data_IF_723894932562
#
_entry.id   IF_723894932562
#
_cell.length_a   1.000
_cell.length_b   1.000
_cell.length_c   1.000
_cell.angle_alpha   90.00
_cell.angle_beta   90.00
_cell.angle_gamma   90.00
#
_symmetry.space_group_name_H-M   'P 1'
#
loop_
_entity.id
_entity.type
_entity.pdbx_description
1 polymer ?
#
# COMPACT_ATOMS: atom_id res chain seq x y z
N UNK A 1 15.93 18.56 -40.38
CA UNK A 1 17.15 19.67 -39.42
C UNK A 1 17.58 19.35 -37.75
N UNK A 2 18.58 18.88 -37.84
CA UNK A 2 19.57 18.12 -36.86
C UNK A 2 19.79 19.28 -36.06
N UNK A 3 19.27 19.33 -34.96
CA UNK A 3 20.27 20.08 -33.60
C UNK A 3 20.70 19.09 -32.71
N UNK A 4 21.96 19.35 -33.25
CA UNK A 4 22.87 18.82 -32.02
C UNK A 4 23.70 19.88 -30.80
N UNK A 5 23.17 20.05 -30.08
CA UNK A 5 24.45 20.87 -29.13
C UNK A 5 24.17 20.04 -27.70
N UNK A 6 25.34 19.53 -27.40
CA UNK A 6 26.29 19.18 -26.08
C UNK A 6 25.80 19.81 -24.79
N UNK A 7 25.72 18.85 -23.66
CA UNK A 7 25.59 19.33 -22.30
C UNK A 7 26.70 18.82 -21.76
N UNK A 8 27.78 19.27 -21.53
CA UNK A 8 28.87 18.61 -20.48
C UNK A 8 28.07 18.96 -18.88
N UNK A 9 29.28 17.52 -18.44
CA UNK A 9 29.23 16.96 -17.06
C UNK A 9 29.03 18.20 -16.64
N UNK A 10 27.76 18.08 -15.33
CA UNK A 10 27.33 19.29 -14.19
C UNK A 10 27.59 17.92 -13.44
N UNK A 11 28.59 18.46 -12.47
CA UNK A 11 28.87 17.46 -11.24
C UNK A 11 27.25 17.97 -10.80
N UNK A 12 26.78 17.36 -9.60
CA UNK A 12 25.41 17.03 -8.66
C UNK A 12 26.13 18.20 -7.53
N UNK A 13 25.73 20.12 -7.33
CA UNK A 13 26.05 20.18 -5.81
C UNK A 13 25.91 19.55 -4.41
N UNK A 14 26.63 19.65 -4.06
CA UNK A 14 26.66 18.83 -2.49
C UNK A 14 25.57 18.93 -2.10
N UNK A 15 24.68 18.15 -0.91
CA UNK A 15 23.44 18.02 0.08
C UNK A 15 22.73 19.21 1.00
N UNK A 16 23.38 20.54 0.32
CA UNK A 16 22.81 21.54 0.97
C UNK A 16 22.20 22.60 -0.18
N UNK A 17 22.65 22.43 -1.47
CA UNK A 17 21.95 23.03 -2.91
C UNK A 17 21.07 23.50 -2.56
N UNK A 18 20.39 25.23 -2.34
CA UNK A 18 19.18 25.51 -2.71
C UNK A 18 18.87 25.16 -4.52
N UNK A 19 18.09 24.56 -4.56
CA UNK A 19 17.13 24.89 -6.07
C UNK A 19 16.10 25.21 -6.39
N UNK A 20 16.07 26.38 -7.56
CA UNK A 20 14.66 26.45 -7.91
C UNK A 20 14.03 25.70 -8.98
N UNK A 21 12.58 25.68 -8.62
CA UNK A 21 12.31 24.24 -10.33
C UNK A 21 10.70 25.61 -10.48
N UNK A 22 11.15 25.00 -11.60
CA UNK A 22 9.70 26.02 -12.43
C UNK A 22 9.30 25.51 -12.89
N UNK A 23 7.41 25.09 -13.04
CA UNK A 23 6.30 24.54 -13.44
C UNK A 23 6.07 25.02 -14.72
N UNK A 24 5.86 24.21 -15.42
CA UNK A 24 5.69 24.30 -16.73
C UNK A 24 5.00 24.85 -17.64
N UNK A 25 3.74 24.90 -16.70
CA UNK A 25 2.74 25.54 -16.17
C UNK A 25 2.03 26.89 -16.03
N UNK A 26 3.11 27.11 -14.67
CA UNK A 26 3.23 27.98 -14.28
C UNK A 26 4.36 29.14 -14.20
N UNK A 27 5.11 29.97 -15.46
CA UNK A 27 5.93 30.94 -15.12
C UNK A 27 6.20 32.11 -14.47
N UNK A 28 4.92 32.15 -13.82
CA UNK A 28 4.77 33.22 -12.70
C UNK A 28 5.50 33.11 -11.16
N UNK A 29 5.45 31.35 -11.21
CA UNK A 29 5.79 31.02 -9.80
C UNK A 29 6.85 29.88 -9.58
N UNK A 30 7.76 30.29 -8.78
CA UNK A 30 8.91 29.06 -8.87
C UNK A 30 8.98 28.52 -7.43
N UNK A 31 9.06 27.37 -7.29
CA UNK A 31 9.45 26.93 -6.17
C UNK A 31 10.86 26.60 -5.67
N UNK A 32 11.45 27.32 -4.41
CA UNK A 32 12.60 27.02 -3.57
C UNK A 32 12.83 26.62 -2.56
N UNK A 33 14.13 25.74 -2.79
CA UNK A 33 14.08 24.37 -1.08
C UNK A 33 15.29 23.57 -1.16
N UNK A 34 15.52 23.18 -0.31
CA UNK A 34 16.72 21.98 -0.36
C UNK A 34 16.44 20.90 -0.40
N UNK A 35 17.20 20.06 -1.35
CA UNK A 35 17.12 18.74 -1.66
C UNK A 35 16.87 17.98 -0.86
N UNK A 36 16.18 17.42 -0.41
CA UNK A 36 15.86 16.23 0.96
C UNK A 36 15.93 14.64 0.00
N UNK A 37 15.89 14.69 -0.59
CA UNK A 37 15.80 13.21 -2.05
C UNK A 37 14.62 13.58 -2.63
N UNK A 38 13.82 11.59 -3.13
CA UNK A 38 12.79 11.57 -3.50
C UNK A 38 12.09 10.76 -2.97
N UNK A 39 10.61 10.94 -2.86
CA UNK A 39 9.81 9.90 -2.14
C UNK A 39 10.06 8.37 -3.01
N UNK A 40 8.89 7.47 -2.43
CA UNK A 40 9.15 6.10 -2.69
C UNK A 40 7.84 5.74 -4.25
N UNK A 41 7.74 7.21 -4.87
CA UNK A 41 6.72 6.95 -6.11
C UNK A 41 7.98 7.86 -7.23
N UNK A 42 9.60 8.39 -6.68
CA UNK A 42 9.75 9.13 -7.50
C UNK A 42 9.80 10.77 -7.31
N UNK A 43 9.17 10.84 -6.71
CA UNK A 43 8.56 12.93 -6.38
C UNK A 43 9.53 13.47 -5.83
N UNK A 44 10.39 14.29 -6.32
CA UNK A 44 11.20 15.45 -5.30
C UNK A 44 10.90 15.42 -4.45
N UNK A 45 11.49 15.63 -3.06
CA UNK A 45 10.97 16.50 -1.51
C UNK A 45 12.09 17.38 -1.34
N UNK A 46 11.91 18.49 -1.29
CA UNK A 46 12.19 19.36 -0.75
C UNK A 46 12.23 19.88 0.80
N UNK A 47 13.19 20.22 1.39
CA UNK A 47 13.07 20.80 3.16
C UNK A 47 13.06 22.15 2.68
N UNK A 48 12.27 23.35 3.59
CA UNK A 48 11.92 24.61 3.83
C UNK A 48 11.58 25.31 2.23
N UNK A 49 10.58 24.31 1.63
CA UNK A 49 10.19 24.92 0.42
C UNK A 49 9.22 25.88 0.45
N UNK A 50 9.46 27.31 -0.52
CA UNK A 50 9.02 28.30 -0.60
C UNK A 50 8.33 28.22 -1.84
N UNK A 51 7.33 28.66 -1.97
CA UNK A 51 6.79 28.98 -3.54
C UNK A 51 7.33 30.42 -3.54
N UNK A 52 7.98 31.30 -4.60
CA UNK A 52 8.35 32.69 -4.63
C UNK A 52 7.95 33.03 -6.34
N UNK A 53 6.40 34.27 -6.20
CA UNK A 53 6.18 34.40 -6.73
C UNK A 53 6.80 35.96 -7.65
N UNK A 54 6.66 35.59 -9.21
CA UNK A 54 7.36 37.25 -10.07
C UNK A 54 5.93 37.54 -10.32
N UNK A 55 6.03 39.18 -9.77
CA UNK A 55 4.91 40.05 -10.33
C UNK A 55 5.50 40.46 -11.96
N UNK A 56 4.57 40.28 -12.55
CA UNK A 56 5.06 40.93 -14.06
C UNK A 56 4.71 42.72 -14.44
N UNK A 57 5.63 43.22 -14.96
CA UNK A 57 6.50 43.90 -15.39
C UNK A 57 5.92 45.25 -15.12
N UNK A 58 5.53 45.27 -13.98
CA UNK A 58 4.98 47.13 -13.43
C UNK A 58 5.59 47.05 -11.70
N UNK A 59 5.80 45.89 -11.16
CA UNK A 59 5.72 46.21 -9.54
C UNK A 59 7.30 45.03 -9.35
N UNK A 60 8.36 45.29 -8.58
CA UNK A 60 9.31 44.78 -8.01
C UNK A 60 9.32 44.61 -6.47
N UNK A 61 8.13 43.78 -6.51
CA UNK A 61 8.12 43.40 -4.77
C UNK A 61 8.19 41.47 -5.46
N UNK A 62 9.25 40.58 -4.87
CA UNK A 62 9.36 39.22 -4.76
C UNK A 62 8.10 38.92 -3.42
N UNK A 63 6.89 38.45 -3.25
CA UNK A 63 6.10 37.61 -2.04
C UNK A 63 7.10 35.79 -2.19
N UNK A 64 7.24 35.96 -1.00
CA UNK A 64 8.07 34.20 -0.42
C UNK A 64 6.84 34.00 0.62
N UNK A 65 6.27 32.66 0.69
CA UNK A 65 5.08 32.07 1.22
C UNK A 65 5.71 30.41 1.65
N UNK A 66 5.49 29.98 2.53
CA UNK A 66 5.83 28.77 3.10
C UNK A 66 4.95 28.11 2.27
N UNK A 67 5.57 26.82 1.63
CA UNK A 67 4.08 25.38 1.16
C UNK A 67 4.01 24.98 2.93
N UNK A 68 2.57 24.96 2.99
CA UNK A 68 1.77 23.91 3.88
C UNK A 68 2.23 22.43 3.52
N UNK A 69 1.90 21.63 4.36
CA UNK A 69 2.17 20.31 4.48
C UNK A 69 1.95 19.38 3.66
N UNK A 70 0.65 20.21 2.43
CA UNK A 70 0.13 19.50 1.40
C UNK A 70 0.78 20.11 -0.12
N UNK A 71 1.57 20.95 0.30
CA UNK A 71 2.34 21.79 -0.75
C UNK A 71 1.68 22.97 -1.68
N UNK A 72 0.29 23.49 -1.43
CA UNK A 72 -0.37 24.46 -2.01
C UNK A 72 0.25 25.44 -0.73
N UNK A 73 -0.04 26.66 -1.61
CA UNK A 73 0.03 28.21 -1.86
C UNK A 73 -1.78 28.69 -1.72
N UNK A 74 -1.59 29.12 -0.58
CA UNK A 74 -3.20 29.99 -0.17
C UNK A 74 -3.63 31.14 -1.22
N UNK A 75 -4.44 30.62 -2.42
CA UNK A 75 -4.93 31.88 -2.71
C UNK A 75 -6.47 31.31 -3.14
N UNK A 76 -7.45 32.72 -3.08
CA UNK A 76 -8.69 32.76 -2.93
C UNK A 76 -9.33 32.42 -4.61
N UNK A 77 -10.28 31.37 -4.89
CA UNK A 77 -10.67 30.45 -5.77
C UNK A 77 -10.64 31.30 -7.53
N UNK A 78 -9.78 30.45 -8.21
CA UNK A 78 -10.83 29.44 -9.48
C UNK A 78 -10.21 28.86 -9.91
N UNK A 79 -10.62 28.31 -10.52
CA UNK A 79 -10.17 26.73 -10.91
C UNK A 79 -9.43 26.58 -12.07
N UNK A 80 -8.08 25.94 -11.73
CA UNK A 80 -7.68 24.93 -12.68
C UNK A 80 -6.71 23.81 -11.58
N UNK A 81 -6.75 22.28 -11.63
CA UNK A 81 -5.91 21.59 -11.22
C UNK A 81 -4.90 21.76 -12.07
N UNK A 82 -3.26 22.20 -11.90
CA UNK A 82 -2.29 22.12 -12.56
C UNK A 82 -1.48 21.26 -11.79
N UNK A 83 -0.79 20.15 -12.46
CA UNK A 83 -0.08 18.58 -11.95
C UNK A 83 1.50 19.43 -12.18
N UNK A 84 2.46 19.38 -11.23
CA UNK A 84 3.78 18.91 -11.24
C UNK A 84 4.25 18.30 -12.03
N UNK A 85 4.99 18.10 -13.33
CA UNK A 85 5.43 17.12 -14.00
C UNK A 85 6.73 17.51 -13.94
N UNK A 86 7.90 16.44 -13.14
CA UNK A 86 9.37 16.95 -13.06
C UNK A 86 9.63 15.96 -14.08
N UNK A 87 10.41 15.89 -15.33
CA UNK A 87 11.14 15.36 -16.06
C UNK A 87 12.87 15.13 -15.39
N UNK A 88 13.04 13.95 -15.06
CA UNK A 88 14.71 14.57 -14.68
C UNK A 88 14.95 12.84 -15.24
N UNK A 89 15.82 12.61 -16.20
CA UNK A 89 16.75 11.68 -16.36
C UNK A 89 17.77 11.23 -15.59
N UNK A 90 17.63 10.85 -14.77
CA UNK A 90 19.09 10.52 -13.44
C UNK A 90 19.09 9.12 -13.57
N UNK A 91 20.83 8.85 -13.68
CA UNK A 91 21.12 7.13 -13.95
C UNK A 91 21.42 6.19 -12.54
N UNK A 92 20.53 5.21 -12.24
CA UNK A 92 20.42 4.31 -11.15
C UNK A 92 21.63 4.32 -10.10
N UNK A 93 23.41 5.05 -10.36
CA UNK A 93 24.33 4.27 -9.85
C UNK A 93 24.54 5.62 -8.48
N UNK A 94 23.73 6.84 -8.34
CA UNK A 94 23.69 8.04 -7.97
C UNK A 94 23.05 7.65 -6.57
N UNK A 95 22.42 6.50 -6.42
CA UNK A 95 21.08 6.39 -5.18
C UNK A 95 21.75 5.46 -4.19
N UNK A 96 22.72 5.36 -4.09
CA UNK A 96 23.75 3.63 -3.28
C UNK A 96 23.00 4.02 -1.68
N UNK A 97 22.84 5.17 -1.07
CA UNK A 97 22.56 5.08 0.15
C UNK A 97 21.30 6.02 1.18
N UNK A 98 20.24 5.74 0.54
CA UNK A 98 18.67 6.62 0.64
C UNK A 98 18.20 5.47 -0.07
N UNK A 99 18.32 4.31 0.23
CA UNK A 99 17.08 3.40 0.41
C UNK A 99 16.23 3.77 2.02
N UNK A 100 15.66 3.42 2.22
CA UNK A 100 14.53 3.64 3.87
C UNK A 100 13.74 2.38 4.47
N UNK A 101 15.16 1.84 5.04
CA UNK A 101 15.16 0.80 5.80
C UNK A 101 13.59 0.35 6.39
N UNK A 102 12.21 -0.18 5.68
CA UNK A 102 11.19 -0.07 5.79
C UNK A 102 10.89 -1.48 6.46
N UNK A 103 11.53 -2.29 6.69
CA UNK A 103 11.03 -3.38 7.70
C UNK A 103 11.12 -3.19 8.99
N UNK A 104 10.42 -4.29 9.83
CA UNK A 104 11.48 -4.05 11.03
C UNK A 104 11.99 -4.66 11.71
N UNK A 105 13.02 -4.46 12.22
CA UNK A 105 14.51 -4.86 13.01
C UNK A 105 13.75 -5.62 14.33
N UNK A 106 12.49 -5.92 14.47
CA UNK A 106 12.62 -6.54 16.10
C UNK A 106 10.58 -7.03 15.66
N UNK A 107 10.31 -7.80 16.46
CA UNK A 107 9.00 -8.68 16.56
C UNK A 107 7.96 -7.22 17.05
N UNK A 108 7.16 -7.38 16.79
CA UNK A 108 6.08 -6.64 17.41
C UNK A 108 5.28 -7.35 18.51
N UNK A 109 5.08 -6.83 19.75
CA UNK A 109 4.50 -7.26 20.61
C UNK A 109 2.80 -7.28 19.81
N UNK A 110 2.23 -6.06 19.78
CA UNK A 110 1.29 -6.19 19.33
C UNK A 110 0.72 -6.47 18.36
N UNK A 111 0.86 -6.66 17.53
CA UNK A 111 0.36 -7.69 16.67
C UNK A 111 0.77 -9.22 16.95
N UNK A 112 1.71 -9.77 17.48
CA UNK A 112 1.72 -11.02 18.09
C UNK A 112 0.55 -11.41 18.58
N UNK A 113 0.00 -10.22 20.08
CA UNK A 113 -0.89 -10.43 20.65
C UNK A 113 -2.12 -10.59 19.98
N UNK A 114 -2.64 -9.77 18.78
CA UNK A 114 -3.32 -9.65 17.84
C UNK A 114 -3.37 -11.02 17.26
N UNK A 115 -2.45 -11.54 16.87
CA UNK A 115 -2.06 -12.90 16.68
C UNK A 115 -2.39 -14.38 16.96
N UNK A 116 -2.80 -14.18 18.31
CA UNK A 116 -3.30 -15.10 19.31
C UNK A 116 -4.55 -15.10 19.51
N UNK A 117 -5.01 -14.10 18.92
CA UNK A 117 -6.61 -14.12 18.66
C UNK A 117 -6.59 -14.55 17.19
N UNK A 118 -6.09 -15.11 16.52
CA UNK A 118 -6.70 -15.84 15.39
C UNK A 118 -6.75 -17.00 15.32
N UNK A 119 -7.31 -17.95 14.69
CA UNK A 119 -7.65 -18.88 14.63
C UNK A 119 -6.62 -19.74 13.32
N UNK A 120 -5.96 -20.57 13.43
CA UNK A 120 -5.54 -21.72 12.27
C UNK A 120 -3.86 -21.10 12.08
N UNK A 121 -3.71 -20.20 13.06
CA UNK A 121 -2.14 -19.78 13.03
C UNK A 121 -1.10 -20.78 12.94
N UNK A 122 0.10 -20.57 12.13
CA UNK A 122 1.39 -21.98 11.95
C UNK A 122 2.31 -21.25 13.38
N UNK A 123 1.97 -21.19 14.27
CA UNK A 123 2.81 -20.60 15.54
C UNK A 123 4.67 -21.31 15.22
N UNK A 124 5.20 -20.33 15.02
CA UNK A 124 6.68 -20.70 15.42
C UNK A 124 7.30 -18.80 15.23
N UNK A 125 8.67 -18.81 15.66
CA UNK A 125 9.14 -18.02 15.83
C UNK A 125 9.56 -17.04 14.67
N UNK A 126 9.56 -17.65 13.24
CA UNK A 126 9.51 -17.08 11.41
C UNK A 126 8.16 -16.33 11.63
N UNK A 127 7.06 -17.09 11.76
CA UNK A 127 5.39 -16.78 11.71
C UNK A 127 5.54 -15.31 12.80
N UNK A 128 6.17 -15.29 14.08
CA UNK A 128 6.06 -13.94 14.95
C UNK A 128 7.01 -12.92 14.24
N UNK A 129 7.91 -13.27 13.62
CA UNK A 129 9.10 -12.02 12.77
C UNK A 129 8.52 -11.82 11.38
N UNK A 130 7.52 -12.81 11.29
CA UNK A 130 6.66 -12.43 9.12
C UNK A 130 5.63 -11.72 9.32
N UNK A 131 4.65 -11.53 10.43
CA UNK A 131 3.79 -10.73 10.94
C UNK A 131 4.35 -9.57 11.43
N UNK A 132 5.17 -9.80 12.41
CA UNK A 132 5.82 -8.21 12.79
C UNK A 132 6.27 -7.20 11.41
N UNK A 133 6.73 -7.57 10.38
CA UNK A 133 7.09 -6.60 9.25
C UNK A 133 8.73 -7.17 9.25
N UNK A 134 9.33 -7.94 9.81
CA UNK A 134 10.96 -8.37 9.56
C UNK A 134 11.33 -8.89 8.70
N UNK A 135 11.91 -8.47 8.25
CA UNK A 135 13.03 -8.72 6.75
C UNK A 135 13.28 -10.29 6.94
N UNK A 136 12.57 -11.24 5.60
CA UNK A 136 13.33 -12.72 5.21
C UNK A 136 14.51 -12.62 5.75
N UNK A 137 15.82 -13.91 5.87
CA UNK A 137 16.61 -14.01 5.48
C UNK A 137 16.71 -14.97 3.91
N UNK A 138 17.59 -15.15 2.97
CA UNK A 138 17.77 -15.91 1.93
C UNK A 138 18.05 -16.88 2.68
N UNK A 139 18.16 -18.38 2.33
CA UNK A 139 18.54 -19.77 2.63
C UNK A 139 19.82 -19.68 2.59
N UNK A 140 21.15 -18.81 1.77
CA UNK A 140 22.35 -18.64 2.12
C UNK A 140 22.46 -17.90 3.02
N UNK A 141 21.85 -16.53 3.45
CA UNK A 141 22.68 -15.92 4.81
C UNK A 141 21.58 -15.85 5.83
N UNK A 142 21.49 -17.14 6.54
CA UNK A 142 20.85 -17.43 8.13
C UNK A 142 21.58 -16.43 8.76
N UNK A 143 23.34 -16.76 8.96
CA UNK A 143 24.49 -16.55 9.45
C UNK A 143 24.44 -15.11 10.12
N UNK A 144 23.80 -14.17 9.76
CA UNK A 144 24.95 -12.94 9.74
C UNK A 144 23.60 -11.66 11.26
N UNK A 145 23.95 -12.48 12.00
CA UNK A 145 23.60 -11.98 13.44
C UNK A 145 22.12 -10.80 13.51
N UNK A 146 21.40 -10.54 12.68
CA UNK A 146 20.19 -9.65 12.52
C UNK A 146 18.33 -10.53 12.63
N UNK A 147 18.11 -10.77 13.68
CA UNK A 147 16.90 -10.76 13.77
C UNK A 147 16.01 -10.78 12.42
N UNK A 148 15.90 -11.99 11.27
CA UNK A 148 15.34 -12.09 10.38
C UNK A 148 14.54 -13.59 10.43
N UNK A 149 13.69 -13.83 9.13
CA UNK A 149 12.83 -14.57 9.30
C UNK A 149 13.16 -15.46 8.05
N UNK A 150 12.75 -16.70 8.25
CA UNK A 150 12.85 -17.72 6.93
C UNK A 150 11.38 -18.13 6.35
N UNK A 151 11.04 -17.44 5.39
CA UNK A 151 9.70 -18.17 4.62
C UNK A 151 9.79 -19.49 4.19
N UNK A 152 10.90 -20.26 4.49
CA UNK A 152 10.76 -21.73 3.91
C UNK A 152 10.70 -22.42 5.51
N UNK A 153 10.33 -22.22 6.65
CA UNK A 153 10.46 -22.45 7.97
C UNK A 153 9.01 -23.73 7.68
N UNK A 154 9.22 -24.66 8.15
CA UNK A 154 8.64 -25.83 8.18
C UNK A 154 6.96 -25.45 8.23
N UNK A 155 6.60 -24.81 9.35
CA UNK A 155 5.28 -24.46 9.83
C UNK A 155 5.00 -23.22 9.18
N UNK A 156 5.19 -22.47 8.45
CA UNK A 156 5.12 -21.15 7.42
C UNK A 156 4.68 -22.48 5.98
N UNK A 157 5.90 -23.26 5.49
CA UNK A 157 5.07 -24.18 4.41
C UNK A 157 4.21 -24.91 4.36
N UNK A 158 3.93 -25.46 6.26
CA UNK A 158 2.48 -26.16 6.15
C UNK A 158 0.99 -25.09 5.70
N UNK A 159 1.87 -24.17 6.34
CA UNK A 159 0.59 -22.71 7.13
C UNK A 159 0.24 -22.89 5.05
N UNK A 160 0.81 -22.32 4.19
CA UNK A 160 0.61 -22.07 3.04
C UNK A 160 -0.13 -23.12 2.31
N UNK A 161 0.32 -24.27 2.45
CA UNK A 161 -0.03 -25.87 1.71
C UNK A 161 -1.56 -25.92 2.20
N UNK A 162 -1.66 -25.89 3.48
CA UNK A 162 -3.13 -25.92 3.97
C UNK A 162 -3.96 -24.63 3.52
N UNK A 163 -3.75 -23.35 3.33
CA UNK A 163 -4.16 -22.52 2.16
C UNK A 163 -4.67 -22.66 1.15
N UNK A 164 -3.49 -23.81 0.31
CA UNK A 164 -4.02 -24.15 -1.27
C UNK A 164 -4.34 -25.23 -1.06
N UNK A 165 -5.03 -26.31 -0.53
CA UNK A 165 -5.47 -26.93 -0.02
C UNK A 165 -7.19 -26.56 -0.08
N UNK A 166 -7.15 -26.05 0.77
CA UNK A 166 -8.62 -24.97 1.08
C UNK A 166 -9.47 -24.76 -0.44
N UNK A 167 -8.13 -23.58 -0.63
CA UNK A 167 -8.90 -23.09 -1.93
C UNK A 167 -9.15 -23.90 -2.84
N UNK A 168 -8.64 -25.13 -3.41
CA UNK A 168 -8.55 -25.80 -4.08
C UNK A 168 -10.36 -26.31 -3.92
N UNK A 169 -10.35 -26.82 -2.78
CA UNK A 169 -11.75 -27.45 -2.47
C UNK A 169 -12.71 -25.93 -2.34
N UNK A 170 -12.50 -25.26 -1.94
CA UNK A 170 -13.65 -24.02 -1.88
C UNK A 170 -14.12 -23.41 -2.95
N UNK A 171 -12.67 -23.19 -4.00
CA UNK A 171 -13.19 -22.72 -5.44
C UNK A 171 -13.95 -23.57 -6.63
N UNK A 172 -13.74 -24.95 -5.74
CA UNK A 172 -14.02 -26.08 -6.72
C UNK A 172 -15.86 -26.13 -6.29
N UNK A 173 -16.13 -26.41 -5.24
CA UNK A 173 -17.31 -26.72 -4.22
C UNK A 173 -18.48 -25.98 -4.78
N UNK A 174 -19.28 -27.21 -5.30
CA UNK A 174 -20.88 -27.12 -6.15
C UNK A 174 -21.15 -28.36 -5.85
N UNK A 175 -22.06 -28.65 -4.61
CA UNK A 175 -22.73 -30.21 -4.82
C UNK A 175 -23.97 -29.90 -5.49
N UNK A 176 -24.58 -31.70 -6.14
CA UNK A 176 -25.23 -31.28 -7.41
C UNK A 176 -26.53 -31.08 -6.34
N UNK A 177 -26.76 -31.61 -4.75
CA UNK A 177 -27.87 -31.00 -4.06
C UNK A 177 -27.86 -29.77 -3.26
N UNK A 178 -26.70 -28.94 -3.96
CA UNK A 178 -27.02 -27.41 -3.19
C UNK A 178 -28.08 -26.54 -3.55
N UNK A 179 -29.00 -26.26 -2.10
CA UNK A 179 -29.45 -24.79 -2.35
C UNK A 179 -28.56 -23.50 -2.24
N UNK A 180 -29.18 -22.36 -2.20
CA UNK A 180 -28.66 -21.23 -1.65
C UNK A 180 -27.96 -21.00 -0.37
N UNK A 181 -28.74 -21.60 0.79
CA UNK A 181 -28.57 -21.51 1.81
C UNK A 181 -27.41 -23.02 2.78
N UNK A 182 -27.80 -24.24 1.58
CA UNK A 182 -26.62 -25.38 2.35
C UNK A 182 -25.11 -24.39 1.30
N UNK A 183 -24.92 -24.40 0.34
CA UNK A 183 -23.81 -23.96 -0.36
C UNK A 183 -23.19 -23.15 0.56
N UNK A 184 -24.40 -21.56 1.17
CA UNK A 184 -23.81 -20.32 2.16
C UNK A 184 -22.65 -21.13 3.11
N UNK A 185 -23.52 -21.99 3.75
CA UNK A 185 -23.39 -22.66 5.23
C UNK A 185 -21.78 -23.43 4.94
N UNK A 186 -22.16 -24.50 3.81
CA UNK A 186 -20.67 -24.63 3.69
C UNK A 186 -19.48 -23.98 3.17
N UNK A 187 -19.69 -22.84 2.60
CA UNK A 187 -18.71 -22.01 2.32
C UNK A 187 -18.18 -21.17 3.59
N UNK A 188 -19.03 -20.86 4.33
CA UNK A 188 -18.54 -20.77 5.69
C UNK A 188 -17.82 -21.06 6.25
N UNK A 189 -18.00 -22.56 6.70
CA UNK A 189 -17.43 -23.35 7.55
C UNK A 189 -16.15 -23.19 7.11
N UNK A 190 -16.14 -23.66 5.56
CA UNK A 190 -14.61 -23.95 4.70
C UNK A 190 -13.75 -22.14 4.98
N UNK A 191 -14.10 -21.21 5.15
CA UNK A 191 -13.85 -19.75 5.47
C UNK A 191 -13.22 -19.87 6.86
N UNK A 192 -13.98 -20.40 7.95
CA UNK A 192 -13.80 -20.56 9.19
C UNK A 192 -12.66 -21.84 9.96
N UNK A 193 -12.45 -22.18 8.73
CA UNK A 193 -11.31 -23.33 8.83
C UNK A 193 -9.70 -22.72 8.02
N UNK A 194 -10.00 -21.88 7.85
CA UNK A 194 -8.50 -21.31 7.47
C UNK A 194 -8.61 -19.72 7.72
N UNK A 195 -9.06 -19.04 8.02
CA UNK A 195 -9.59 -17.29 8.05
C UNK A 195 -9.24 -17.03 9.57
N UNK A 196 -8.51 -16.04 9.89
CA UNK A 196 -8.57 -15.81 11.64
C UNK A 196 -9.51 -15.70 12.10
N UNK A 197 -10.60 -14.98 11.15
CA UNK A 197 -11.76 -14.81 11.95
C UNK A 197 -12.84 -14.20 10.75
N UNK A 198 -13.76 -14.50 10.99
CA UNK A 198 -14.98 -14.51 9.91
C UNK A 198 -16.51 -14.15 10.40
N UNK A 199 -16.61 -13.01 10.36
CA UNK A 199 -17.74 -12.35 11.03
C UNK A 199 -19.41 -13.26 10.40
N UNK A 200 -20.47 -12.51 10.63
CA UNK A 200 -21.46 -13.27 10.28
C UNK A 200 -22.08 -12.56 9.00
N UNK A 201 -22.88 -13.39 8.15
CA UNK A 201 -23.30 -13.11 6.70
C UNK A 201 -22.35 -12.70 5.73
N UNK A 202 -20.53 -12.74 6.20
CA UNK A 202 -19.45 -13.09 5.16
C UNK A 202 -20.01 -13.79 3.77
N UNK A 203 -20.02 -12.85 2.71
CA UNK A 203 -19.80 -13.62 1.16
C UNK A 203 -18.85 -13.53 1.02
N UNK A 204 -18.12 -14.58 -0.07
CA UNK A 204 -16.74 -14.59 -0.97
C UNK A 204 -17.46 -15.43 -2.23
N UNK A 205 -17.35 -14.66 -3.36
CA UNK A 205 -17.31 -15.25 -4.58
C UNK A 205 -16.26 -16.58 -4.50
N UNK A 206 -16.40 -17.10 -5.51
CA UNK A 206 -14.93 -18.42 -5.78
C UNK A 206 -14.85 -17.82 -7.51
N UNK A 207 -13.45 -17.92 -7.74
CA UNK A 207 -12.30 -18.27 -6.96
C UNK A 207 -11.82 -17.07 -5.72
N UNK A 208 -11.02 -17.54 -5.25
CA UNK A 208 -10.14 -16.76 -4.14
C UNK A 208 -9.50 -17.68 -4.11
N UNK A 209 -7.98 -16.52 -3.86
CA UNK A 209 -7.10 -17.06 -4.15
C UNK A 209 -5.97 -16.02 -2.93
N UNK A 210 -5.60 -16.64 -1.50
CA UNK A 210 -4.93 -16.48 -0.42
C UNK A 210 -3.70 -17.00 -0.21
N UNK A 211 -2.58 -16.29 0.95
CA UNK A 211 -1.53 -16.90 0.78
C UNK A 211 -1.59 -17.82 2.27
N UNK A 212 -1.72 -17.27 3.29
CA UNK A 212 -1.83 -18.44 4.80
C UNK A 212 -3.41 -18.29 5.16
N UNK A 213 -4.33 -17.38 4.66
CA UNK A 213 -5.50 -17.32 5.11
C UNK A 213 -5.64 -16.61 6.70
N UNK A 214 -4.97 -17.16 7.21
CA UNK A 214 -5.05 -16.85 9.02
C UNK A 214 -4.87 -15.81 9.17
N UNK A 215 -4.20 -14.95 8.89
CA UNK A 215 -4.01 -13.56 8.81
C UNK A 215 -4.99 -12.44 8.32
N UNK A 216 -5.85 -12.99 7.96
CA UNK A 216 -7.40 -12.42 7.17
C UNK A 216 -8.48 -12.63 8.70
N UNK A 217 -8.92 -11.14 9.22
CA UNK A 217 -9.81 -10.99 9.25
C UNK A 217 -10.89 -10.15 9.31
N UNK A 218 -12.45 -10.67 8.84
CA UNK A 218 -13.25 -10.10 7.75
C UNK A 218 -14.44 -9.85 9.14
N UNK A 219 -14.88 -8.55 9.27
CA UNK A 219 -16.52 -8.48 10.24
C UNK A 219 -17.55 -8.85 9.27
N UNK A 220 -18.49 -8.40 10.19
CA UNK A 220 -20.06 -8.64 9.86
C UNK A 220 -20.21 -8.24 8.10
N UNK A 221 -21.43 -9.06 8.17
CA UNK A 221 -21.95 -8.34 6.84
C UNK A 221 -20.97 -8.59 5.57
N UNK A 222 -19.33 -8.78 5.58
CA UNK A 222 -19.05 -8.43 4.38
C UNK A 222 -18.82 -9.20 3.04
N UNK A 223 -19.11 -8.65 1.78
CA UNK A 223 -19.36 -9.31 0.41
C UNK A 223 -17.75 -8.84 -0.42
N UNK A 224 -17.79 -10.02 -1.22
CA UNK A 224 -16.68 -10.06 -1.88
C UNK A 224 -17.47 -10.63 -3.37
N UNK A 225 -17.10 -10.19 -4.52
CA UNK A 225 -17.06 -10.64 -5.86
C UNK A 225 -16.31 -11.47 -6.19
N UNK A 226 -15.74 -11.71 -7.61
CA UNK A 226 -15.23 -12.88 -7.93
C UNK A 226 -13.94 -12.53 -7.75
N UNK A 227 -13.04 -13.12 -8.21
CA UNK A 227 -11.38 -13.48 -8.22
C UNK A 227 -10.51 -12.67 -7.30
N UNK A 228 -11.07 -12.84 -5.85
CA UNK A 228 -10.35 -11.64 -4.75
C UNK A 228 -9.03 -12.39 -4.09
N UNK A 229 -8.04 -11.75 -4.28
CA UNK A 229 -6.66 -12.03 -3.97
C UNK A 229 -5.93 -11.39 -3.11
N UNK A 230 -5.50 -11.55 -1.62
CA UNK A 230 -5.20 -11.50 -0.63
C UNK A 230 -3.53 -11.81 -0.25
N UNK A 231 -2.57 -11.53 -0.37
CA UNK A 231 -0.77 -11.95 0.01
C UNK A 231 -0.95 -11.74 1.90
N UNK A 232 -1.53 -12.36 2.25
CA UNK A 232 -1.53 -12.22 4.07
C UNK A 232 -0.43 -12.49 4.62
N UNK A 233 0.91 -12.17 4.07
CA UNK A 233 2.06 -12.88 4.81
C UNK A 233 2.15 -11.63 5.95
N UNK A 234 1.45 -10.45 6.04
CA UNK A 234 1.10 -9.51 6.92
C UNK A 234 -0.13 -9.34 7.23
N UNK A 235 -1.03 -8.94 8.17
CA UNK A 235 -2.09 -8.92 9.22
C UNK A 235 -3.03 -8.20 7.91
N UNK A 236 -4.21 -8.76 6.97
CA UNK A 236 -5.24 -8.22 6.44
C UNK A 236 -6.33 -7.98 7.35
N UNK A 237 -6.79 -6.36 8.16
CA UNK A 237 -8.03 -6.60 8.57
C UNK A 237 -9.26 -5.71 8.01
N UNK A 238 -10.76 -6.53 7.91
CA UNK A 238 -11.62 -6.04 7.01
C UNK A 238 -12.99 -5.47 7.72
N UNK A 239 -13.01 -4.46 7.97
CA UNK A 239 -14.28 -4.26 8.85
C UNK A 239 -15.94 -4.65 8.82
N UNK A 240 -16.82 -4.25 9.17
CA UNK A 240 -17.84 -4.32 8.96
C UNK A 240 -18.39 -3.81 7.65
N UNK A 241 -19.43 -4.50 7.46
CA UNK A 241 -20.48 -3.75 5.61
C UNK A 241 -19.35 -4.11 5.00
N UNK A 242 -18.38 -4.22 4.38
CA UNK A 242 -17.10 -3.88 3.53
C UNK A 242 -17.36 -4.80 2.00
N UNK A 243 -17.90 -3.68 0.89
CA UNK A 243 -17.85 -4.25 -0.35
C UNK A 243 -17.10 -4.55 -1.41
N UNK A 244 -16.47 -5.23 -1.67
CA UNK A 244 -15.51 -5.77 -2.83
C UNK A 244 -15.85 -5.81 -4.20
N UNK A 245 -15.56 -5.40 -4.84
CA UNK A 245 -16.18 -5.76 -6.53
C UNK A 245 -15.49 -6.61 -7.15
N UNK A 246 -14.85 -7.42 -8.12
CA UNK A 246 -14.55 -8.41 -9.08
C UNK A 246 -12.98 -7.73 -8.78
N UNK A 247 -12.12 -8.56 -8.61
CA UNK A 247 -10.36 -8.24 -9.12
C UNK A 247 -9.98 -7.95 -7.83
N UNK A 248 -10.55 -7.44 -6.79
CA UNK A 248 -9.75 -6.88 -5.64
C UNK A 248 -8.70 -7.40 -5.50
N UNK A 249 -7.61 -7.08 -4.61
CA UNK A 249 -6.42 -7.39 -4.60
C UNK A 249 -5.62 -7.03 -3.34
N UNK A 250 -5.46 -7.34 -2.51
CA UNK A 250 -4.52 -6.74 -0.90
C UNK A 250 -3.53 -8.05 -0.94
N UNK A 251 -2.13 -6.63 -0.90
CA UNK A 251 -1.13 -7.23 -0.74
C UNK A 251 -0.43 -6.48 0.78
N UNK A 252 -0.41 -7.68 1.45
CA UNK A 252 0.16 -7.13 2.69
C UNK A 252 1.93 -7.74 2.69
N UNK A 253 2.51 -9.09 1.50
CA UNK A 253 3.48 -8.97 1.56
C UNK A 253 4.55 -7.90 0.37
N UNK A 254 5.89 -7.65 0.77
CA UNK A 254 6.60 -6.93 -0.44
C UNK A 254 7.73 -7.16 -0.13
N UNK A 255 8.80 -6.73 -0.91
CA UNK A 255 10.34 -6.60 -1.03
C UNK A 255 11.06 -5.29 -1.55
N UNK A 256 12.17 -5.21 -0.83
CA UNK A 256 13.05 -4.71 -1.32
C UNK A 256 13.13 -4.54 -2.86
N UNK A 257 13.43 -2.97 -3.07
CA UNK A 257 13.92 -2.72 -4.60
C UNK A 257 15.38 -2.87 -5.14
N UNK A 258 15.94 -3.04 -4.25
CA UNK A 258 17.43 -3.75 -4.37
C UNK A 258 17.38 -5.41 -5.08
N UNK A 259 18.37 -5.63 -6.29
CA UNK A 259 18.25 -6.44 -7.10
C UNK A 259 19.24 -7.42 -6.33
N UNK A 260 20.40 -6.98 -5.67
CA UNK A 260 20.83 -8.57 -4.48
C UNK A 260 19.98 -9.03 -3.69
N UNK A 261 18.71 -8.53 -2.69
CA UNK A 261 18.24 -8.14 -2.06
C UNK A 261 16.61 -9.28 -2.50
N UNK A 262 16.27 -9.02 -3.66
CA UNK A 262 15.34 -10.25 -4.44
C UNK A 262 15.98 -11.02 -5.06
N UNK A 263 17.31 -11.51 -5.36
CA UNK A 263 18.11 -12.66 -5.69
C UNK A 263 17.87 -13.76 -4.43
N UNK A 264 18.40 -13.09 -3.29
CA UNK A 264 18.29 -13.39 -2.08
C UNK A 264 16.80 -13.65 -1.84
N UNK A 265 15.76 -13.65 -2.07
CA UNK A 265 14.39 -14.07 -1.65
C UNK A 265 14.49 -13.36 -0.61
N UNK A 266 14.53 -12.20 -0.25
CA UNK A 266 14.33 -11.28 0.72
C UNK A 266 12.77 -10.27 0.86
N UNK A 267 12.44 -10.79 2.02
CA UNK A 267 10.48 -9.84 1.99
C UNK A 267 9.96 -9.72 2.90
N UNK A 268 9.40 -8.91 3.27
CA UNK A 268 8.95 -8.46 3.99
C UNK A 268 7.13 -7.94 4.23
N UNK A 269 6.39 -7.97 5.27
CA UNK A 269 5.14 -7.81 5.68
C UNK A 269 4.82 -6.53 6.16
N UNK A 270 3.80 -5.74 5.96
CA UNK A 270 2.87 -4.94 6.49
C UNK A 270 1.48 -4.75 6.66
N UNK A 271 1.13 -4.62 7.62
CA UNK A 271 -0.60 -4.88 7.99
C UNK A 271 -1.13 -4.11 6.89
N UNK A 272 -2.58 -4.36 6.59
CA UNK A 272 -3.58 -3.79 5.81
C UNK A 272 -4.66 -3.76 6.65
N UNK A 273 -5.62 -2.27 6.87
CA UNK A 273 -6.65 -2.16 7.22
C UNK A 273 -7.84 -1.55 6.36
N UNK A 274 -8.63 -1.78 6.44
CA UNK A 274 -9.92 -1.21 5.57
C UNK A 274 -11.14 -1.20 6.88
N UNK A 275 -11.10 -0.11 6.98
CA UNK A 275 -12.52 0.43 7.83
C UNK A 275 -13.87 -0.22 7.73
N UNK A 276 -14.57 0.17 8.52
CA UNK A 276 -15.74 -0.37 8.14
C UNK A 276 -16.74 0.73 7.07
N UNK A 277 -18.24 -0.22 6.32
CA UNK A 277 -18.87 0.19 4.82
C UNK A 277 -18.06 1.19 3.84
N UNK A 278 -17.01 0.44 3.41
CA UNK A 278 -16.13 0.41 2.73
C UNK A 278 -16.84 -0.15 1.28
N UNK A 279 -16.67 0.81 0.32
CA UNK A 279 -16.80 -0.06 -1.32
C UNK A 279 -15.69 0.02 -1.79
N UNK A 280 -15.22 -0.49 -1.82
CA UNK A 280 -13.78 -0.90 -2.67
C UNK A 280 -14.21 -1.72 -4.29
N UNK A 281 -13.87 -0.56 -5.21
CA UNK A 281 -14.56 -0.92 -6.73
C UNK A 281 -13.28 -1.90 -6.86
N UNK A 282 -13.90 -2.45 -8.42
CA UNK A 282 -13.34 -3.85 -8.62
C UNK A 282 -12.14 -3.77 -9.65
N UNK A 283 -11.02 -4.67 -9.81
CA UNK A 283 -9.79 -4.39 -10.23
C UNK A 283 -9.02 -3.35 -9.28
N UNK A 284 -9.53 -3.12 -8.07
CA UNK A 284 -8.51 -2.39 -7.23
C UNK A 284 -7.15 -3.27 -6.66
N UNK A 285 -6.26 -2.49 -6.51
CA UNK A 285 -4.86 -3.40 -5.79
C UNK A 285 -5.03 -1.95 -4.56
N UNK A 286 -4.63 -2.41 -3.38
CA UNK A 286 -4.28 -2.37 -1.76
C UNK A 286 -2.76 -2.54 -1.80
N UNK A 287 -1.95 -1.59 -1.61
CA UNK A 287 -0.65 -1.88 -1.17
C UNK A 287 -0.56 -1.79 0.14
N UNK A 288 0.75 -2.59 0.62
CA UNK A 288 1.16 -3.39 2.17
C UNK A 288 1.63 -1.93 2.86
N UNK A 289 1.34 -2.16 4.25
CA UNK A 289 0.81 -0.42 4.96
C UNK A 289 -0.22 0.20 4.99
N UNK A 290 -1.10 0.19 4.21
CA UNK A 290 -2.09 0.82 4.06
C UNK A 290 -3.58 0.89 5.13
N UNK A 291 -4.00 1.77 5.33
CA UNK A 291 -4.45 1.99 6.33
C UNK A 291 -6.18 2.83 5.07
N UNK A 292 -7.09 2.45 4.70
CA UNK A 292 -8.71 2.34 4.48
C UNK A 292 -9.47 2.67 5.43
N UNK A 293 -9.53 4.50 5.63
CA UNK A 293 -10.55 4.78 7.07
C UNK A 293 -12.03 4.17 6.15
N UNK A 294 -12.65 4.24 7.29
CA UNK A 294 -14.07 4.07 7.26
C UNK A 294 -15.12 4.54 6.26
N UNK A 295 -16.01 4.03 5.80
CA UNK A 295 -16.62 4.66 4.64
C UNK A 295 -16.52 5.42 3.47
N UNK A 296 -15.02 4.90 3.41
CA UNK A 296 -14.45 5.17 2.24
C UNK A 296 -15.04 4.32 0.58
N UNK A 297 -15.21 5.54 -0.48
CA UNK A 297 -15.26 4.52 -1.71
C UNK A 297 -14.05 4.56 -2.47
N UNK A 298 -13.51 3.06 -3.32
CA UNK A 298 -12.42 2.90 -3.81
C UNK A 298 -12.98 3.11 -5.49
N UNK A 299 -12.11 4.09 -6.41
CA UNK A 299 -13.03 3.52 -7.56
C UNK A 299 -12.04 2.45 -8.11
N UNK A 300 -13.21 1.63 -9.00
CA UNK A 300 -12.30 0.62 -9.61
C UNK A 300 -11.23 0.98 -10.55
N UNK A 301 -10.35 0.32 -10.44
CA UNK A 301 -8.86 0.13 -11.32
C UNK A 301 -7.59 1.37 -10.84
N UNK A 302 -8.21 1.43 -9.77
CA UNK A 302 -7.00 1.97 -8.41
C UNK A 302 -6.17 0.96 -8.16
N UNK A 303 -5.12 1.94 -7.73
CA UNK A 303 -3.54 1.41 -6.98
C UNK A 303 -3.56 2.12 -5.75
N UNK A 304 -4.06 1.42 -4.24
CA UNK A 304 -3.93 2.18 -3.28
C UNK A 304 -2.69 2.09 -3.06
N UNK A 305 -1.68 3.12 -3.08
CA UNK A 305 -0.28 3.09 -2.10
C UNK A 305 -0.31 4.03 -0.87
N UNK A 306 -0.92 4.94 -0.86
CA UNK A 306 -1.15 5.62 1.06
C UNK A 306 -2.57 5.18 1.49
N UNK A 307 -2.14 6.10 2.75
CA UNK A 307 -3.90 5.84 3.57
C UNK A 307 -5.03 6.43 2.99
N UNK A 308 -5.82 6.10 3.31
CA UNK A 308 -7.71 7.39 2.29
C UNK A 308 -8.48 7.08 3.70
N UNK A 309 -8.32 8.63 4.54
CA UNK A 309 -8.51 9.28 5.62
C UNK A 309 -10.11 8.80 5.45
N UNK A 310 -10.91 8.70 6.95
CA UNK A 310 -12.41 8.40 6.62
C UNK A 310 -13.35 9.17 5.82
N UNK A 311 -14.02 8.72 5.25
CA UNK A 311 -15.48 9.55 4.41
C UNK A 311 -15.04 9.59 3.21
N UNK A 312 -14.00 8.90 2.46
CA UNK A 312 -13.55 9.51 1.33
C UNK A 312 -13.65 8.83 -0.08
N UNK A 313 -13.80 9.66 -1.07
CA UNK A 313 -13.64 8.96 -2.72
C UNK A 313 -12.25 9.01 -3.40
N UNK A 314 -11.34 7.92 -3.12
CA UNK A 314 -10.56 8.19 -3.94
C UNK A 314 -10.36 7.34 -5.15
N UNK A 315 -9.40 7.80 -6.24
CA UNK A 315 -9.61 6.68 -7.33
C UNK A 315 -8.09 7.02 -8.01
N UNK A 316 -7.89 6.50 -9.15
CA UNK A 316 -6.48 6.35 -10.11
C UNK A 316 -5.76 5.73 -9.30
N UNK A 317 -4.02 5.61 -10.47
CA UNK A 317 -2.67 5.21 -9.92
C UNK A 317 -1.50 5.86 -10.37
N UNK A 318 -1.52 6.42 -8.99
CA UNK A 318 -1.89 6.09 -7.90
C UNK A 318 -2.93 6.81 -6.85
N UNK A 319 -3.82 5.87 -6.18
CA UNK A 319 -5.26 6.33 -5.73
C UNK A 319 -4.62 7.82 -5.21
N UNK A 320 -5.78 9.05 -5.14
CA UNK A 320 -5.81 10.43 -4.63
C UNK A 320 -7.22 10.35 -4.14
N UNK A 321 -6.93 10.67 -2.88
CA UNK A 321 -8.61 11.50 -2.29
C UNK A 321 -9.62 12.61 -3.40
N UNK A 322 -10.46 12.60 -4.29
CA UNK A 322 -10.85 13.36 -5.32
C UNK A 322 -12.27 14.15 -4.46
N UNK A 323 -12.84 13.68 -3.75
CA UNK A 323 -13.82 14.18 -2.90
C UNK A 323 -14.33 13.17 -1.32
N UNK A 324 -14.84 14.12 -0.64
CA UNK A 324 -15.24 13.74 0.64
C UNK A 324 -16.65 13.61 0.71
N UNK A 325 -17.40 12.33 1.06
CA UNK A 325 -19.01 12.50 1.69
C UNK A 325 -18.75 12.57 2.82
N UNK A 326 -20.68 12.62 3.24
CA UNK A 326 -20.92 13.18 4.36
C UNK A 326 -20.96 12.14 5.17
N UNK A 327 -20.14 12.07 6.43
CA UNK A 327 -20.14 11.11 8.12
C UNK A 327 -21.79 11.09 8.05
N UNK A 328 -21.67 9.48 7.99
CA UNK A 328 -22.59 8.60 8.88
C UNK A 328 -23.07 8.88 10.56
N UNK A 329 -23.70 9.54 10.93
CA UNK A 329 -23.49 9.81 12.29
C UNK A 329 -23.41 8.30 13.23
N UNK A 330 -24.14 7.30 12.98
CA UNK A 330 -23.86 6.36 13.84
C UNK A 330 -22.96 5.19 13.31
N UNK A 331 -21.77 5.89 12.37
CA UNK A 331 -20.46 5.26 11.80
C UNK A 331 -19.22 5.62 12.82
#
# INVERSE_FOLDING_TARGET
MTITTVIGMIQMPPQHATVSVWLYEQLSIRIEGKIRGFDEFLNLVLDDAVAVGQITKTRTEETREPLDSSGSVRHHEQGSRQGLYIQSSIRPSDLSHAFFNMASKEKDQATIERAKTLANVPWCDDYEKMVSGVLSASSRDAHHGLSRYNCQAPELIDGRFRARRMMHKYNTHFPDDATPDSLLADRKKMLEEVFGHVGKGAYIEPPINIDYGCNVSIGDDFYSNFNLVLLDCGMINIGNRVMFGPFVSIFAATHETGVQSRRDGVEYAKPVTIGDDCWIGGNTTIMPGVTIGKGCTIAAGSIVTKDIPDFSVAMGSPAKVVKKVDPVPDL
#
